data_IF_852572031634
#
_entry.id   IF_852572031634
#
_cell.length_a   1.000
_cell.length_b   1.000
_cell.length_c   1.000
_cell.angle_alpha   90.00
_cell.angle_beta   90.00
_cell.angle_gamma   90.00
#
_symmetry.space_group_name_H-M   'P 1'
#
loop_
_entity.id
_entity.type
_entity.pdbx_description
1 polymer ?
#
# COMPACT_ATOMS: atom_id res chain seq x y z
N UNK A 1 -13.81 8.25 -0.21
CA UNK A 1 -12.76 9.11 0.52
C UNK A 1 -12.06 8.13 1.45
N UNK A 2 -12.08 6.57 1.49
CA UNK A 2 -11.60 5.63 2.26
C UNK A 2 -10.74 4.57 1.68
N UNK A 3 -9.89 5.27 1.03
CA UNK A 3 -8.55 4.27 0.40
C UNK A 3 -7.69 3.86 1.00
N UNK A 4 -6.86 4.75 2.19
CA UNK A 4 -6.22 4.05 3.54
C UNK A 4 -6.96 3.69 4.29
N UNK A 5 -7.66 3.31 4.69
CA UNK A 5 -8.98 2.18 5.44
C UNK A 5 -8.58 1.01 4.94
N UNK A 6 -9.38 1.40 3.90
CA UNK A 6 -9.60 0.18 3.17
C UNK A 6 -8.04 -1.28 2.46
N UNK A 7 -7.03 -0.29 2.78
CA UNK A 7 -5.49 -1.03 2.38
C UNK A 7 -5.17 -1.41 3.19
N UNK A 8 -5.31 -0.90 5.07
CA UNK A 8 -5.05 -1.23 6.26
C UNK A 8 -6.10 -2.45 6.52
N UNK A 9 -7.53 -2.37 6.26
CA UNK A 9 -8.64 -3.44 6.21
C UNK A 9 -8.17 -4.57 5.30
N UNK A 10 -7.74 -4.45 3.83
CA UNK A 10 -6.75 -5.49 3.41
C UNK A 10 -5.58 -6.32 3.85
N UNK A 11 -4.60 -5.25 4.47
CA UNK A 11 -3.67 -5.85 5.28
C UNK A 11 -3.38 -6.79 6.32
N UNK A 12 -5.02 -6.40 7.16
CA UNK A 12 -5.35 -6.83 8.06
C UNK A 12 -5.83 -7.95 7.74
N UNK A 13 -6.62 -8.70 6.79
CA UNK A 13 -6.70 -9.47 6.19
C UNK A 13 -5.78 -10.86 5.65
N UNK A 14 -4.66 -10.07 5.52
CA UNK A 14 -3.46 -11.59 5.58
C UNK A 14 -3.04 -11.80 6.97
N UNK A 15 -2.82 -10.83 8.09
CA UNK A 15 -2.83 -11.09 9.23
C UNK A 15 -2.81 -12.28 10.23
N UNK A 16 -2.74 -13.00 10.82
CA UNK A 16 -3.04 -14.50 11.28
C UNK A 16 -4.29 -13.94 12.16
N UNK A 17 -5.19 -14.35 12.26
CA UNK A 17 -6.36 -14.40 13.07
C UNK A 17 -5.97 -14.83 14.33
N UNK A 18 -5.30 -13.76 15.33
CA UNK A 18 -5.05 -13.86 16.64
C UNK A 18 -6.14 -14.58 17.81
N UNK A 19 -5.84 -14.20 19.07
CA UNK A 19 -7.44 -14.59 19.90
C UNK A 19 -8.68 -13.78 19.67
N UNK A 20 -8.39 -12.56 18.80
CA UNK A 20 -9.57 -12.23 18.31
C UNK A 20 -10.15 -12.45 17.07
N UNK A 21 -11.22 -12.49 17.10
CA UNK A 21 -12.12 -13.51 16.20
C UNK A 21 -12.32 -12.20 14.76
N UNK A 22 -11.51 -12.02 13.58
CA UNK A 22 -11.85 -11.06 12.65
C UNK A 22 -13.18 -11.80 12.76
N UNK A 23 -14.38 -10.81 12.27
CA UNK A 23 -15.71 -11.57 11.44
C UNK A 23 -15.86 -11.67 10.30
N UNK A 24 -14.74 -11.43 9.85
CA UNK A 24 -14.25 -12.01 8.38
C UNK A 24 -12.52 -12.73 7.94
N UNK A 25 -12.74 -14.12 7.51
CA UNK A 25 -11.29 -14.44 7.39
C UNK A 25 -10.86 -14.84 5.93
N UNK A 26 -9.11 -14.63 5.29
CA UNK A 26 -9.13 -14.69 4.22
C UNK A 26 -8.53 -15.89 3.88
N UNK A 27 -9.46 -17.16 2.78
CA UNK A 27 -9.36 -18.34 3.39
C UNK A 27 -9.07 -18.72 2.01
N UNK A 28 -7.91 -19.18 1.35
CA UNK A 28 -6.85 -19.64 2.35
C UNK A 28 -5.72 -18.26 2.65
N UNK A 29 -5.87 -16.82 2.17
CA UNK A 29 -4.73 -16.25 2.43
C UNK A 29 -4.62 -16.00 3.76
N UNK A 30 -5.35 -15.88 4.79
CA UNK A 30 -5.14 -15.68 5.98
C UNK A 30 -3.33 -16.56 6.91
N UNK A 31 -2.83 -15.93 7.26
CA UNK A 31 -1.31 -15.89 7.90
C UNK A 31 -0.40 -15.97 6.13
N UNK A 32 -1.06 -16.13 5.22
CA UNK A 32 0.70 -15.66 4.36
C UNK A 32 0.91 -14.54 4.05
N UNK A 33 2.18 -14.39 3.51
CA UNK A 33 2.94 -12.80 3.30
C UNK A 33 2.64 -12.58 2.02
N UNK A 34 1.65 -11.89 1.65
CA UNK A 34 1.42 -12.04 0.33
C UNK A 34 1.69 -10.08 -0.15
N UNK A 35 2.75 -9.49 -1.02
CA UNK A 35 3.31 -8.94 -1.49
C UNK A 35 2.30 -7.58 -1.90
N UNK A 36 2.27 -6.49 -1.35
CA UNK A 36 1.23 -5.89 -1.94
C UNK A 36 1.94 -4.34 -2.58
N UNK A 37 1.75 -4.15 -3.57
CA UNK A 37 1.91 -2.59 -4.09
C UNK A 37 0.43 -1.62 -4.71
N UNK A 38 0.99 -1.09 -4.14
CA UNK A 38 0.31 0.23 -4.11
C UNK A 38 0.31 0.87 -5.60
N UNK A 39 -0.64 1.07 -6.43
CA UNK A 39 -0.72 1.63 -7.82
C UNK A 39 -1.33 2.72 -8.13
N UNK A 40 -0.95 3.83 -8.50
CA UNK A 40 -1.11 4.89 -8.02
C UNK A 40 -1.16 6.41 -9.71
N UNK A 41 -1.94 6.98 -9.63
CA UNK A 41 -1.31 8.23 -10.92
C UNK A 41 -1.62 9.40 -10.27
N UNK A 42 -1.55 9.53 -9.02
CA UNK A 42 -1.52 11.03 -8.57
C UNK A 42 -0.59 10.89 -7.27
N UNK A 43 -0.16 12.37 -6.92
CA UNK A 43 0.44 12.82 -5.73
C UNK A 43 0.68 11.97 -4.74
N UNK A 44 -0.95 12.08 -3.65
CA UNK A 44 -1.72 11.08 -2.92
C UNK A 44 -1.09 10.17 -3.19
N UNK A 45 -1.48 9.06 -3.46
CA UNK A 45 -1.04 7.61 -3.59
C UNK A 45 0.04 7.44 -3.74
N UNK A 46 1.22 8.11 -4.58
CA UNK A 46 2.66 8.33 -4.25
C UNK A 46 2.87 8.55 -3.02
N UNK A 47 2.70 9.90 -2.08
CA UNK A 47 3.07 10.03 -0.46
C UNK A 47 2.47 8.88 0.35
N UNK A 48 1.41 8.57 0.46
CA UNK A 48 0.85 7.36 0.92
C UNK A 48 1.73 6.27 0.84
N UNK A 49 2.01 5.68 -0.59
CA UNK A 49 2.66 4.97 -0.47
C UNK A 49 4.32 4.52 0.12
N UNK A 50 4.67 5.99 0.10
CA UNK A 50 5.92 6.47 0.66
C UNK A 50 6.17 6.40 2.20
N UNK A 51 4.97 6.71 3.29
CA UNK A 51 4.66 6.96 4.33
C UNK A 51 4.07 5.72 4.94
N UNK A 52 3.77 4.83 3.90
CA UNK A 52 3.44 3.16 4.35
C UNK A 52 4.85 2.22 4.14
N UNK A 53 6.10 2.59 3.63
CA UNK A 53 7.28 2.26 3.00
C UNK A 53 6.55 0.90 2.08
N UNK A 54 5.83 0.61 1.24
CA UNK A 54 5.20 0.02 0.35
C UNK A 54 5.94 -0.16 -0.97
N UNK A 55 5.48 -0.82 -1.95
CA UNK A 55 5.76 -0.88 -3.29
C UNK A 55 5.44 -0.07 -4.29
N UNK A 56 5.86 1.32 -4.63
CA UNK A 56 4.69 1.76 -5.57
C UNK A 56 5.00 2.23 -6.91
N UNK A 57 4.13 1.59 -7.52
CA UNK A 57 4.14 1.60 -8.92
C UNK A 57 3.36 3.03 -9.37
N UNK A 58 3.68 3.56 -10.86
CA UNK A 58 2.82 4.85 -10.98
C UNK A 58 2.28 5.02 -12.77
N UNK A 59 1.23 5.56 -13.00
CA UNK A 59 0.64 5.05 -13.96
C UNK A 59 0.97 6.23 -14.49
N UNK A 60 2.02 5.78 -15.42
CA UNK A 60 2.93 7.14 -16.59
C UNK A 60 1.74 7.43 -17.22
N UNK A 61 0.61 6.71 -18.05
CA UNK A 61 -0.07 6.84 -19.26
C UNK A 61 -1.22 7.94 -18.64
N UNK A 62 -1.66 7.61 -17.75
CA UNK A 62 -2.53 8.61 -17.32
C UNK A 62 -2.09 10.12 -16.84
N UNK A 63 -1.05 10.30 -16.21
CA UNK A 63 -0.69 11.57 -16.34
C UNK A 63 1.21 11.80 -16.54
N UNK A 64 1.49 11.91 -17.39
CA UNK A 64 2.88 11.62 -17.71
C UNK A 64 3.62 12.76 -17.53
N UNK A 65 3.32 13.80 -17.38
CA UNK A 65 3.83 15.21 -16.72
C UNK A 65 4.16 15.12 -14.79
N UNK A 66 3.50 14.30 -14.30
CA UNK A 66 3.62 14.20 -12.83
C UNK A 66 4.16 13.30 -12.66
N UNK A 67 4.47 12.14 -13.73
CA UNK A 67 5.71 10.93 -13.30
C UNK A 67 6.55 11.18 -12.15
N UNK A 68 7.78 12.11 -12.88
CA UNK A 68 8.82 12.52 -12.22
C UNK A 68 8.32 13.06 -10.69
N UNK A 69 7.50 14.38 -10.43
CA UNK A 69 7.14 14.82 -9.40
C UNK A 69 6.71 13.77 -8.46
N UNK A 70 6.05 12.76 -8.82
CA UNK A 70 5.53 11.89 -8.16
C UNK A 70 5.99 10.80 -7.62
N UNK A 71 7.18 10.43 -8.44
CA UNK A 71 8.12 9.12 -7.93
C UNK A 71 9.25 9.84 -6.60
N UNK A 72 9.22 11.61 -6.99
CA UNK A 72 10.35 12.28 -6.24
C UNK A 72 9.57 12.25 -5.03
N UNK A 73 8.47 12.50 -4.82
CA UNK A 73 7.24 12.58 -4.19
C UNK A 73 7.64 11.12 -2.96
N UNK A 74 7.20 10.24 -3.50
CA UNK A 74 7.32 9.18 -3.19
C UNK A 74 8.50 8.63 -2.43
N UNK A 75 9.73 8.83 -2.79
CA UNK A 75 11.37 8.58 -2.24
C UNK A 75 11.38 9.51 -1.40
N UNK A 76 10.79 10.96 -0.92
CA UNK A 76 11.13 11.73 -0.36
C UNK A 76 10.24 12.05 0.91
N UNK A 77 8.92 10.80 0.92
CA UNK A 77 8.04 10.39 1.97
C UNK A 77 8.25 9.42 2.57
N UNK A 78 9.38 7.95 1.77
CA UNK A 78 9.62 6.90 2.92
C UNK A 78 10.21 6.82 3.67
N UNK A 79 9.36 6.38 4.38
CA UNK A 79 9.47 5.57 5.46
C UNK A 79 10.03 4.11 5.46
N UNK A 80 10.73 3.50 5.83
CA UNK A 80 11.42 1.96 6.18
C UNK A 80 10.25 1.34 6.49
N UNK A 81 9.40 -0.23 6.22
CA UNK A 81 8.38 -0.64 6.87
C UNK A 81 9.36 -2.44 6.83
N UNK A 82 8.26 -3.13 7.48
CA UNK A 82 8.75 -4.55 7.05
C UNK A 82 8.79 -5.43 5.79
N UNK A 83 8.11 -4.56 4.91
CA UNK A 83 8.14 -4.36 3.35
C UNK A 83 9.04 -4.30 3.14
N UNK A 84 9.61 -2.98 3.35
CA UNK A 84 10.98 -2.41 2.19
C UNK A 84 11.69 -1.68 3.02
N UNK A 85 13.14 -1.66 3.24
CA UNK A 85 14.19 -1.23 3.81
C UNK A 85 14.60 0.17 3.40
#
# INVERSE_FOLDING_TARGET
>A
EDFPEQLEELRNYFKPSGNVRNQVRAIPGEGIDVPIWLLGSSGFSARLAGELGLPFAFAAHFSPANTVPALELYRNSFTPSDVLD
#
